data_IF_221416410952
#
_entry.id   IF_221416410952
#
_cell.length_a   1.000
_cell.length_b   1.000
_cell.length_c   1.000
_cell.angle_alpha   90.00
_cell.angle_beta   90.00
_cell.angle_gamma   90.00
#
_symmetry.space_group_name_H-M   'P 1'
#
loop_
_entity.id
_entity.type
_entity.pdbx_description
1 polymer ?
#
# COMPACT_ATOMS: atom_id res chain seq x y z
N UNK A 1 -23.52 -1.23 0.97
CA UNK A 1 -22.39 -1.60 0.72
C UNK A 1 -21.15 -0.35 1.39
N UNK A 2 -20.50 -0.70 2.33
CA UNK A 2 -19.76 0.31 2.29
C UNK A 2 -18.20 0.28 1.42
N UNK A 3 -17.59 1.45 1.77
CA UNK A 3 -16.21 1.20 1.30
C UNK A 3 -15.17 0.02 0.99
N UNK A 4 -15.06 -0.45 1.99
CA UNK A 4 -14.42 -1.44 2.26
C UNK A 4 -15.19 -2.79 1.58
N UNK A 5 -16.07 -2.79 1.48
CA UNK A 5 -16.68 -3.90 0.86
C UNK A 5 -16.78 -3.71 -0.90
N UNK A 6 -16.90 -2.68 -1.28
CA UNK A 6 -16.62 -1.78 -2.33
C UNK A 6 -15.24 -2.49 -3.05
N UNK A 7 -14.22 -1.71 -2.25
CA UNK A 7 -12.76 -2.43 -2.09
C UNK A 7 -12.65 -3.89 -2.52
N UNK A 8 -12.80 -4.70 -1.84
CA UNK A 8 -12.76 -6.27 -1.70
C UNK A 8 -13.41 -6.77 -3.08
N UNK A 9 -14.65 -6.20 -3.43
CA UNK A 9 -15.56 -6.26 -4.21
C UNK A 9 -14.63 -6.03 -5.76
N UNK A 10 -14.29 -5.15 -5.62
CA UNK A 10 -13.59 -4.70 -7.16
C UNK A 10 -12.60 -5.54 -7.16
N UNK A 11 -11.09 -5.65 -5.90
CA UNK A 11 -10.31 -6.70 -6.09
C UNK A 11 -10.73 -8.04 -6.72
N UNK A 12 -11.52 -8.23 -5.84
CA UNK A 12 -11.96 -10.17 -6.34
C UNK A 12 -12.28 -10.53 -7.68
N UNK A 13 -12.92 -9.20 -8.12
CA UNK A 13 -13.37 -9.43 -9.78
C UNK A 13 -12.19 -9.13 -10.89
N UNK A 14 -11.03 -8.72 -10.16
CA UNK A 14 -9.96 -8.18 -11.13
C UNK A 14 -9.04 -9.77 -10.83
N UNK A 15 -8.83 -10.36 -12.55
CA UNK A 15 -8.43 -11.47 -12.78
C UNK A 15 -6.49 -11.36 -12.11
N UNK A 16 -6.03 -9.63 -12.76
CA UNK A 16 -4.55 -9.89 -12.10
C UNK A 16 -4.22 -9.62 -10.56
N UNK A 17 -5.52 -8.76 -10.21
CA UNK A 17 -5.06 -8.45 -8.54
C UNK A 17 -5.19 -9.81 -7.51
N UNK A 18 -6.43 -10.60 -8.07
CA UNK A 18 -5.89 -12.29 -7.15
C UNK A 18 -5.21 -13.25 -7.81
N UNK A 19 -4.57 -13.30 -9.18
CA UNK A 19 -3.71 -14.04 -9.43
C UNK A 19 -2.39 -13.26 -8.48
N UNK A 20 -1.86 -12.13 -8.66
CA UNK A 20 -1.19 -11.72 -7.73
C UNK A 20 -1.02 -11.87 -6.36
N UNK A 21 -2.00 -11.93 -6.28
CA UNK A 21 -2.61 -11.99 -4.12
C UNK A 21 -2.32 -13.55 -3.80
N UNK A 22 -2.64 -14.25 -4.55
CA UNK A 22 -2.65 -16.00 -4.29
C UNK A 22 -0.81 -15.92 -4.69
N UNK A 23 -0.47 -15.39 -5.58
CA UNK A 23 1.56 -15.91 -5.70
C UNK A 23 1.98 -15.40 -4.49
N UNK A 24 1.45 -14.31 -3.70
CA UNK A 24 2.20 -13.50 -2.29
C UNK A 24 2.27 -14.68 -1.47
N UNK A 25 0.82 -14.99 -1.44
CA UNK A 25 0.46 -15.82 -0.17
C UNK A 25 1.49 -17.15 -0.05
N UNK A 26 1.46 -17.61 -1.42
CA UNK A 26 2.48 -18.96 -1.87
C UNK A 26 3.72 -18.44 -1.25
N UNK A 27 4.11 -17.23 -1.07
CA UNK A 27 5.53 -17.05 -0.72
C UNK A 27 5.61 -17.99 1.06
N UNK A 28 4.32 -17.50 1.83
CA UNK A 28 4.38 -17.87 3.08
C UNK A 28 5.08 -16.76 4.00
N UNK A 29 4.95 -15.66 3.71
CA UNK A 29 5.03 -14.72 4.55
C UNK A 29 4.41 -14.01 5.44
N UNK A 30 4.69 -14.00 6.64
CA UNK A 30 3.52 -13.69 8.11
C UNK A 30 2.69 -12.62 8.19
N UNK A 31 3.20 -11.43 7.81
CA UNK A 31 2.87 -10.40 7.82
C UNK A 31 2.98 -9.20 6.04
N UNK A 32 2.24 -9.60 5.11
CA UNK A 32 2.49 -9.12 3.86
C UNK A 32 1.22 -7.93 3.29
N UNK A 33 1.01 -7.38 2.39
CA UNK A 33 0.16 -6.66 1.45
C UNK A 33 0.92 -6.36 0.03
N UNK A 34 -0.32 -6.58 -0.98
CA UNK A 34 -0.19 -5.60 -2.06
C UNK A 34 -0.90 -4.45 -2.06
N UNK A 35 -0.12 -3.07 -2.17
CA UNK A 35 -0.65 -1.83 -1.89
C UNK A 35 -0.18 -0.81 -2.80
N UNK A 36 0.04 0.59 -2.34
CA UNK A 36 0.31 1.13 -3.01
C UNK A 36 -0.46 1.59 -4.56
N UNK A 37 0.22 1.88 -5.28
CA UNK A 37 0.15 1.90 -6.96
C UNK A 37 -0.99 1.34 -7.39
N UNK A 38 -0.41 0.24 -7.04
CA UNK A 38 -1.47 -0.72 -7.63
C UNK A 38 -2.53 -0.70 -7.55
N UNK A 39 -2.99 -0.59 -5.76
CA UNK A 39 -4.43 -0.95 -5.70
C UNK A 39 -4.90 0.80 -5.52
N UNK A 40 -4.12 1.45 -5.72
CA UNK A 40 -4.94 3.02 -6.11
C UNK A 40 -5.51 2.91 -7.18
N UNK A 41 -4.77 1.99 -8.21
CA UNK A 41 -4.72 2.23 -9.83
C UNK A 41 -6.41 0.98 -10.57
N UNK A 42 -6.14 -0.01 -9.65
CA UNK A 42 -7.06 -1.06 -9.53
C UNK A 42 -8.53 -0.21 -9.31
N UNK A 43 -8.30 0.84 -8.39
CA UNK A 43 -9.71 1.30 -7.74
C UNK A 43 -10.26 2.14 -9.14
N UNK A 44 -9.17 3.11 -9.49
CA UNK A 44 -10.03 4.15 -9.85
C UNK A 44 -9.77 3.67 -11.60
N UNK A 45 -9.46 2.46 -12.28
CA UNK A 45 -9.74 1.98 -12.84
C UNK A 45 -11.27 1.87 -13.04
N UNK A 46 -11.78 0.78 -12.36
CA UNK A 46 -12.98 0.35 -11.70
C UNK A 46 -13.97 1.61 -11.43
N UNK A 47 -13.81 3.07 -11.23
CA UNK A 47 -14.41 3.76 -11.03
C UNK A 47 -14.86 5.08 -11.97
N UNK A 48 -13.45 4.75 -13.15
CA UNK A 48 -13.95 5.44 -14.39
C UNK A 48 -14.49 4.39 -15.09
N UNK A 49 -14.43 3.23 -14.99
CA UNK A 49 -15.07 1.97 -16.09
C UNK A 49 -14.17 1.80 -17.22
N UNK A 50 -13.03 2.16 -16.98
CA UNK A 50 -12.15 1.36 -17.69
C UNK A 50 -11.79 0.14 -18.30
N UNK A 51 -12.25 -0.98 -19.18
CA UNK A 51 -12.12 -1.96 -19.71
C UNK A 51 -10.77 -2.54 -19.41
N UNK A 52 -9.59 -1.79 -19.93
CA UNK A 52 -8.11 -2.49 -20.27
C UNK A 52 -7.75 -1.56 -18.72
N UNK A 53 -6.77 -2.21 -17.79
CA UNK A 53 -6.52 -1.73 -16.47
C UNK A 53 -5.29 -1.23 -16.92
N UNK A 54 -5.12 0.33 -16.78
CA UNK A 54 -3.83 1.10 -16.28
C UNK A 54 -2.56 0.49 -16.16
N UNK A 55 -1.48 0.95 -17.30
CA UNK A 55 -0.07 0.47 -16.73
C UNK A 55 0.27 0.48 -15.77
N UNK A 56 0.72 -0.82 -15.36
CA UNK A 56 1.59 -0.57 -13.96
C UNK A 56 2.87 -0.89 -14.01
N UNK A 57 3.99 0.13 -13.47
CA UNK A 57 5.17 0.35 -13.38
C UNK A 57 5.76 -1.03 -12.79
N UNK A 58 5.27 -0.66 -11.51
CA UNK A 58 5.32 -1.40 -10.86
C UNK A 58 4.38 -2.25 -9.70
N UNK A 59 4.22 -3.34 -8.67
CA UNK A 59 3.49 -3.95 -7.98
C UNK A 59 3.88 -3.92 -6.25
N UNK A 60 3.66 -3.49 -6.04
CA UNK A 60 4.51 -3.37 -4.67
C UNK A 60 3.80 -4.89 -3.87
N UNK A 61 4.99 -5.42 -3.48
CA UNK A 61 4.99 -6.14 -2.04
C UNK A 61 5.19 -5.85 -0.94
N UNK A 62 4.62 -5.09 -0.09
CA UNK A 62 5.25 -4.91 1.47
C UNK A 62 4.94 -6.18 1.88
N UNK A 63 6.11 -6.58 3.08
CA UNK A 63 5.87 -7.46 4.03
C UNK A 63 6.83 -6.54 5.13
N UNK A 64 6.79 -7.63 6.86
CA UNK A 64 7.21 -6.90 7.76
C UNK A 64 7.94 -7.95 8.39
N UNK A 65 9.70 -7.85 8.45
CA UNK A 65 9.98 -9.35 9.01
C UNK A 65 11.39 -8.53 9.90
N UNK A 66 11.34 -8.77 11.22
CA UNK A 66 12.27 -7.91 11.91
C UNK A 66 13.86 -9.29 12.02
N UNK A 67 13.75 -10.22 11.86
CA UNK A 67 14.23 -11.44 11.87
C UNK A 67 15.44 -11.34 10.84
N UNK A 68 14.96 -10.94 9.45
CA UNK A 68 16.10 -10.80 8.58
C UNK A 68 15.99 -9.46 7.80
N UNK A 69 16.31 -8.37 8.08
CA UNK A 69 16.62 -7.28 7.31
C UNK A 69 17.82 -7.67 6.04
N UNK A 70 18.02 -8.43 5.60
CA UNK A 70 18.93 -8.74 4.46
C UNK A 70 18.05 -8.46 3.18
N UNK A 71 18.50 -7.62 1.94
CA UNK A 71 18.13 -7.26 1.11
C UNK A 71 18.05 -8.46 -0.40
N UNK A 72 19.30 -9.43 -0.16
CA UNK A 72 18.84 -10.66 -0.41
C UNK A 72 17.55 -11.26 -0.12
N UNK A 73 17.06 -11.60 0.90
CA UNK A 73 15.36 -12.05 1.44
C UNK A 73 14.30 -11.22 0.08
N UNK A 74 14.81 -9.85 0.37
CA UNK A 74 13.77 -9.25 -0.88
C UNK A 74 13.84 -9.71 -2.21
N UNK A 75 15.48 -9.58 -3.01
CA UNK A 75 15.44 -10.48 -4.05
C UNK A 75 15.16 -11.58 -4.41
N UNK A 76 15.20 -12.56 -3.24
CA UNK A 76 14.80 -14.36 -3.47
C UNK A 76 13.03 -14.04 -3.76
N UNK A 77 12.62 -13.65 -2.93
CA UNK A 77 10.98 -13.80 -2.87
C UNK A 77 10.90 -12.67 -4.41
N UNK A 78 11.28 -11.53 -4.55
CA UNK A 78 10.77 -11.21 -6.01
C UNK A 78 11.18 -11.59 -7.18
N UNK A 79 12.24 -12.60 -7.20
CA UNK A 79 12.51 -13.91 -8.35
C UNK A 79 11.72 -14.61 -8.35
N UNK A 80 11.30 -15.32 -7.20
CA UNK A 80 10.49 -16.19 -7.19
C UNK A 80 9.09 -15.88 -7.88
N UNK A 81 8.20 -14.91 -7.26
CA UNK A 81 6.93 -14.07 -7.60
C UNK A 81 7.26 -13.69 -8.89
N UNK A 82 8.72 -13.58 -9.97
CA UNK A 82 8.65 -13.06 -10.83
C UNK A 82 8.31 -14.68 -12.02
N UNK A 83 9.42 -15.67 -11.64
CA UNK A 83 9.12 -17.02 -12.03
C UNK A 83 7.56 -17.36 -12.03
N UNK A 84 6.60 -17.22 -11.20
CA UNK A 84 5.28 -17.87 -11.03
C UNK A 84 4.52 -16.98 -12.09
N UNK A 85 4.63 -15.24 -11.86
CA UNK A 85 3.58 -14.33 -12.88
C UNK A 85 4.60 -13.24 -13.24
N UNK A 86 5.18 -14.08 -14.79
CA UNK A 86 6.08 -13.12 -15.45
C UNK A 86 5.63 -11.98 -15.60
N UNK A 87 4.69 -11.67 -15.83
CA UNK A 87 3.56 -10.34 -16.44
C UNK A 87 3.73 -9.66 -15.72
N UNK A 88 4.06 -9.60 -14.31
CA UNK A 88 3.80 -8.46 -12.91
C UNK A 88 5.03 -8.46 -12.92
N UNK A 89 5.07 -6.84 -12.84
CA UNK A 89 6.52 -5.76 -12.65
C UNK A 89 6.61 -6.12 -11.00
N UNK A 90 6.68 -6.67 -9.89
CA UNK A 90 6.86 -6.92 -8.94
C UNK A 90 8.30 -6.24 -8.52
N UNK A 91 7.68 -5.43 -7.28
CA UNK A 91 9.12 -5.05 -6.45
C UNK A 91 8.40 -5.18 -4.94
N UNK A 92 9.57 -5.89 -4.37
CA UNK A 92 9.34 -6.69 -3.03
C UNK A 92 10.31 -5.48 -2.27
N UNK A 93 9.66 -5.07 -0.84
CA UNK A 93 10.25 -4.75 0.06
C UNK A 93 9.95 -5.15 1.36
N UNK A 94 10.86 -5.33 2.32
CA UNK A 94 10.73 -5.55 4.00
C UNK A 94 10.42 -3.96 4.34
N UNK A 95 9.85 -4.03 5.00
CA UNK A 95 9.38 -2.52 5.65
C UNK A 95 9.88 -2.61 6.93
N UNK A 96 10.70 -3.42 7.58
CA UNK A 96 10.96 -3.61 9.21
C UNK A 96 12.79 -3.08 8.62
N UNK A 97 13.53 -3.11 7.16
CA UNK A 97 14.61 -2.84 6.91
C UNK A 97 14.80 -1.20 6.29
N UNK A 98 13.51 -0.41 6.53
CA UNK A 98 13.27 0.60 5.62
C UNK A 98 14.26 1.90 5.81
N UNK A 99 14.35 1.80 6.85
CA UNK A 99 14.91 3.10 8.06
C UNK A 99 16.44 2.44 7.70
N UNK A 100 16.95 1.54 7.08
CA UNK A 100 18.77 1.65 7.25
C UNK A 100 18.96 2.26 5.68
N UNK A 101 18.04 2.00 4.63
CA UNK A 101 18.38 2.70 3.45
C UNK A 101 17.75 4.13 3.06
N UNK A 102 16.84 4.59 4.08
CA UNK A 102 15.87 5.55 3.47
C UNK A 102 16.68 7.22 3.77
N UNK A 103 17.61 7.13 4.63
CA UNK A 103 18.19 8.54 5.13
C UNK A 103 19.23 8.55 3.60
N UNK A 104 19.58 7.47 3.04
CA UNK A 104 20.95 7.81 1.55
C UNK A 104 19.92 8.04 0.72
N UNK A 105 18.30 7.87 0.44
CA UNK A 105 17.30 8.24 -0.56
C UNK A 105 16.85 9.28 -0.41
N UNK A 106 16.30 9.85 0.67
CA UNK A 106 15.73 11.12 1.73
C UNK A 106 15.83 11.94 2.10
N UNK A 107 17.48 11.65 2.28
CA UNK A 107 19.04 13.11 2.62
C UNK A 107 18.30 13.03 4.49
N UNK A 108 17.67 12.53 5.24
CA UNK A 108 16.84 12.24 6.76
C UNK A 108 17.10 11.14 7.03
N UNK A 109 17.38 10.65 8.33
CA UNK A 109 17.03 9.24 8.97
C UNK A 109 15.62 9.36 9.29
N UNK A 110 15.19 8.01 9.20
CA UNK A 110 14.07 7.90 10.44
C UNK A 110 14.06 6.74 10.97
N UNK A 111 13.22 6.80 12.05
CA UNK A 111 13.18 5.64 13.17
C UNK A 111 12.76 4.31 12.38
N UNK A 112 13.04 3.16 12.53
CA UNK A 112 12.27 1.58 12.45
C UNK A 112 11.14 1.47 12.92
N UNK A 113 10.44 0.93 11.86
CA UNK A 113 9.23 0.36 11.97
C UNK A 113 8.82 -0.48 12.60
N UNK A 114 7.61 -0.93 13.47
CA UNK A 114 7.36 -1.96 14.14
C UNK A 114 6.19 -2.76 13.88
N UNK A 115 5.56 -2.91 12.89
CA UNK A 115 4.63 -3.28 11.93
C UNK A 115 4.44 -2.65 10.91
N UNK A 116 3.62 -4.06 10.24
CA UNK A 116 3.38 -3.94 8.63
C UNK A 116 2.29 -2.53 8.40
N UNK A 117 1.22 -2.35 9.35
CA UNK A 117 0.75 -1.66 9.68
C UNK A 117 1.00 -0.40 9.70
N UNK A 118 2.00 0.11 10.72
CA UNK A 118 2.54 1.41 10.68
C UNK A 118 2.82 1.53 9.56
N UNK A 119 3.95 0.70 9.12
CA UNK A 119 4.86 1.14 7.53
C UNK A 119 3.61 1.50 7.05
N UNK A 120 2.50 1.29 6.50
CA UNK A 120 1.09 1.48 5.53
C UNK A 120 0.73 3.00 5.70
N UNK A 121 1.00 2.64 7.28
CA UNK A 121 0.30 4.16 8.02
C UNK A 121 1.80 5.36 7.81
N UNK A 122 2.67 4.79 7.47
CA UNK A 122 4.05 5.82 6.60
C UNK A 122 3.46 6.50 5.18
N UNK A 123 3.51 5.74 4.68
CA UNK A 123 3.57 6.00 3.06
C UNK A 123 3.29 7.05 3.02
N UNK A 124 3.33 7.72 1.15
CA UNK A 124 3.60 9.06 1.20
C UNK A 124 2.34 9.99 0.76
N UNK A 125 1.05 8.85 0.29
CA UNK A 125 -0.34 9.89 -0.17
C UNK A 125 -0.94 8.49 0.67
N UNK A 126 -2.00 9.24 1.32
CA UNK A 126 -3.29 8.26 1.88
C UNK A 126 -3.85 7.69 0.80
N UNK A 127 -4.41 8.40 -0.02
CA UNK A 127 -5.12 7.28 -1.24
C UNK A 127 -3.89 6.11 -1.56
N UNK A 128 -2.38 6.25 -1.55
CA UNK A 128 -2.47 5.07 -1.72
C UNK A 128 -1.68 3.96 -0.22
N UNK A 129 -2.14 4.55 1.07
CA UNK A 129 -1.63 3.99 2.00
C UNK A 129 -2.63 3.01 2.44
N UNK A 130 -2.71 2.10 2.09
CA UNK A 130 -3.77 1.25 1.49
C UNK A 130 -2.92 -0.56 1.11
N UNK A 131 -3.38 -1.04 1.95
CA UNK A 131 -2.76 -2.91 1.21
C UNK A 131 -4.19 -3.84 1.23
N UNK A 132 -3.71 -4.71 0.44
CA UNK A 132 -4.57 -5.58 0.04
C UNK A 132 -3.78 -7.30 0.29
N UNK A 133 -4.27 -8.57 1.33
CA UNK A 133 -3.36 -9.64 1.18
C UNK A 133 -4.43 -10.51 1.42
N UNK A 134 -4.52 -11.72 0.97
CA UNK A 134 -5.16 -12.82 1.18
C UNK A 134 -5.07 -14.05 2.28
N UNK A 135 -5.82 -14.27 2.78
CA UNK A 135 -5.81 -14.85 4.06
C UNK A 135 -5.75 -16.72 3.03
N UNK A 136 -5.48 -17.49 4.24
CA UNK A 136 -5.45 -18.96 4.07
C UNK A 136 -6.85 -19.52 3.39
N UNK A 137 -7.92 -19.10 3.86
CA UNK A 137 -9.36 -19.24 3.78
C UNK A 137 -10.03 -18.85 2.49
N UNK A 138 -8.94 -17.77 1.92
CA UNK A 138 -10.03 -17.38 0.58
C UNK A 138 -10.23 -16.03 0.82
N UNK A 139 -10.28 -15.57 2.01
CA UNK A 139 -10.84 -13.97 2.15
C UNK A 139 -9.52 -13.12 1.68
N UNK A 140 -10.47 -11.59 1.24
CA UNK A 140 -8.93 -10.73 1.33
C UNK A 140 -9.26 -10.18 2.55
N UNK A 141 -8.35 -9.79 3.13
CA UNK A 141 -7.89 -8.63 4.23
C UNK A 141 -7.66 -7.27 4.00
N UNK A 142 -8.24 -6.25 4.22
CA UNK A 142 -7.47 -5.18 3.84
C UNK A 142 -6.94 -4.09 5.24
N UNK A 143 -5.68 -3.62 5.02
CA UNK A 143 -4.78 -2.90 5.91
C UNK A 143 -4.88 -1.73 4.80
N UNK A 144 -5.60 -0.74 5.87
CA UNK A 144 -5.98 1.06 5.79
C UNK A 144 -5.76 1.98 6.47
N UNK A 145 -4.69 1.98 7.43
CA UNK A 145 -5.07 3.15 8.34
C UNK A 145 -5.44 4.37 8.97
N UNK A 146 -5.19 5.08 7.33
CA UNK A 146 -6.80 6.38 7.23
C UNK A 146 -7.57 6.16 6.85
N UNK A 147 -8.09 4.98 6.42
CA UNK A 147 -9.00 4.62 5.43
C UNK A 147 -9.22 4.55 4.28
N UNK A 148 -10.44 4.55 3.65
CA UNK A 148 -10.25 4.34 2.52
C UNK A 148 -11.14 5.59 1.33
N UNK A 149 -11.03 6.28 2.56
CA UNK A 149 -12.19 7.70 1.80
C UNK A 149 -11.12 8.34 0.43
N UNK A 150 -9.85 8.72 1.00
CA UNK A 150 -8.78 9.70 -0.66
C UNK A 150 -8.80 8.72 -1.44
N UNK A 151 -8.66 7.49 -1.52
CA UNK A 151 -9.00 6.24 -2.33
C UNK A 151 -10.25 6.26 -3.15
N UNK A 152 -11.44 6.15 -2.51
CA UNK A 152 -12.57 6.51 -3.54
C UNK A 152 -13.27 7.61 -4.10
N UNK A 153 -12.55 8.75 -3.24
CA UNK A 153 -12.80 9.97 -3.92
C UNK A 153 -11.55 10.54 -5.04
N UNK A 154 -10.91 9.98 -5.24
CA UNK A 154 -9.78 10.14 -5.94
C UNK A 154 -8.89 11.12 -5.68
N UNK A 155 -8.67 11.85 -4.53
CA UNK A 155 -7.67 12.63 -4.08
C UNK A 155 -6.14 12.34 -3.57
N UNK A 156 -5.56 12.54 -4.09
CA UNK A 156 -4.19 12.52 -3.34
C UNK A 156 -3.92 13.94 -2.94
N UNK A 157 -3.62 13.24 -1.16
CA UNK A 157 -3.23 14.08 -0.21
C UNK A 157 -1.97 13.46 0.27
N UNK A 158 -1.14 14.87 0.76
CA UNK A 158 0.60 14.41 1.39
C UNK A 158 -0.05 13.56 2.55
N UNK A 159 0.83 12.25 3.02
CA UNK A 159 0.83 12.09 3.99
C UNK A 159 2.28 12.31 4.87
N UNK A 160 2.19 13.31 5.72
CA UNK A 160 3.57 14.21 6.04
C UNK A 160 4.43 13.30 7.13
N UNK A 161 3.80 11.67 7.57
CA UNK A 161 4.59 11.22 8.35
C UNK A 161 6.26 11.02 8.05
N UNK A 162 6.40 10.70 6.51
CA UNK A 162 7.81 10.49 6.81
C UNK A 162 8.39 11.51 5.95
N UNK A 163 7.90 12.30 4.97
CA UNK A 163 7.92 12.78 3.55
C UNK A 163 7.97 14.22 3.72
N UNK A 164 8.84 14.97 3.37
CA UNK A 164 8.71 16.19 3.84
C UNK A 164 8.56 17.16 2.20
N UNK A 165 7.70 17.96 2.47
CA UNK A 165 7.10 18.61 1.44
C UNK A 165 7.99 19.02 0.11
N UNK A 166 9.27 19.37 0.43
CA UNK A 166 10.09 19.12 -0.82
C UNK A 166 10.20 17.55 -1.60
N UNK A 167 10.77 16.71 -0.79
CA UNK A 167 10.28 15.44 -1.53
C UNK A 167 8.85 14.73 -2.51
N UNK A 168 8.00 15.22 -1.68
CA UNK A 168 6.90 15.31 -2.07
C UNK A 168 6.51 16.21 -3.59
N UNK A 169 6.75 17.23 -3.36
CA UNK A 169 7.16 17.92 -4.65
C UNK A 169 7.54 17.44 -5.93
N UNK A 170 8.93 17.07 -5.50
CA UNK A 170 9.77 16.31 -6.44
C UNK A 170 9.25 15.04 -6.82
N UNK A 171 8.53 13.89 -6.03
CA UNK A 171 7.89 13.13 -6.24
C UNK A 171 7.24 13.31 -7.49
N UNK A 172 5.76 14.24 -7.10
CA UNK A 172 5.16 14.42 -8.06
C UNK A 172 5.21 14.97 -8.94
N UNK A 173 6.69 15.74 -9.68
CA UNK A 173 7.11 16.08 -10.69
C UNK A 173 7.66 15.12 -11.42
N UNK A 174 7.99 13.90 -10.84
CA UNK A 174 8.54 12.82 -11.48
C UNK A 174 7.64 12.19 -11.96
N UNK A 175 6.44 11.63 -11.44
CA UNK A 175 5.34 10.96 -11.89
C UNK A 175 4.39 11.77 -12.56
N UNK A 176 4.39 13.02 -13.03
CA UNK A 176 3.68 13.93 -14.12
C UNK A 176 4.71 13.79 -15.41
N UNK A 177 5.83 13.69 -14.98
CA UNK A 177 6.66 13.81 -16.52
C UNK A 177 6.48 12.19 -17.24
N UNK A 178 5.92 11.36 -15.94
CA UNK A 178 5.79 9.96 -16.73
C UNK A 178 4.67 9.66 -17.12
N UNK A 179 3.50 9.99 -16.44
CA UNK A 179 2.18 9.61 -16.84
C UNK A 179 1.35 11.10 -17.27
N UNK A 180 1.19 11.72 -18.69
CA UNK A 180 0.48 12.29 -19.61
C UNK A 180 -0.67 11.43 -19.60
N UNK A 181 -1.38 11.34 -18.63
CA UNK A 181 -3.24 10.98 -18.25
C UNK A 181 -4.05 11.94 -17.67
N UNK A 182 -5.49 11.62 -17.89
CA UNK A 182 -6.20 12.68 -17.99
C UNK A 182 -6.44 13.34 -16.35
N UNK A 183 -6.35 14.23 -15.78
CA UNK A 183 -6.65 14.98 -15.09
C UNK A 183 -6.84 14.83 -13.66
N UNK A 184 -5.49 14.41 -12.76
CA UNK A 184 -5.44 14.35 -11.45
C UNK A 184 -5.78 15.74 -10.58
N UNK A 185 -6.87 15.85 -9.53
CA UNK A 185 -7.21 16.77 -9.03
C UNK A 185 -5.93 17.05 -7.95
N UNK A 186 -5.12 18.21 -7.92
CA UNK A 186 -4.04 18.25 -6.75
C UNK A 186 -5.01 18.75 -5.77
N UNK A 187 -5.62 18.70 -4.42
CA UNK A 187 -5.94 19.93 -3.28
C UNK A 187 -4.58 20.26 -3.05
N UNK A 188 -4.29 21.51 -3.12
CA UNK A 188 -3.57 22.71 -2.51
C UNK A 188 -3.94 22.96 -2.13
N UNK A 189 -4.45 22.98 -0.70
CA UNK A 189 -5.17 23.39 0.41
C UNK A 189 -5.02 23.04 1.83
N UNK A 190 -4.45 23.84 2.84
CA UNK A 190 -4.22 24.04 4.04
C UNK A 190 -3.32 22.60 4.47
N UNK A 191 -1.92 23.31 4.47
CA UNK A 191 -1.14 22.89 5.44
C UNK A 191 -1.31 24.46 6.52
N UNK A 192 -2.24 24.41 7.04
CA UNK A 192 -2.58 25.29 8.15
C UNK A 192 -3.44 24.50 9.49
N UNK A 193 -3.09 24.17 10.90
CA UNK A 193 -2.94 23.72 12.06
C UNK A 193 -3.47 22.07 11.89
N UNK A 194 -2.37 21.72 11.53
CA UNK A 194 -2.52 20.23 12.70
C UNK A 194 -1.91 20.25 14.16
N UNK A 195 -3.29 20.00 14.76
CA UNK A 195 -3.44 19.78 15.97
C UNK A 195 -2.85 18.55 16.34
N UNK A 196 -1.53 18.08 17.24
CA UNK A 196 -1.10 16.65 17.45
C UNK A 196 -2.11 15.39 18.00
N UNK A 197 -2.38 14.52 17.86
CA UNK A 197 -3.30 13.72 18.02
C UNK A 197 -3.28 13.43 19.32
N UNK A 198 -4.35 13.39 20.42
CA UNK A 198 -3.99 13.05 21.76
C UNK A 198 -2.88 12.08 22.24
N UNK A 199 -2.19 11.82 23.40
CA UNK A 199 -1.43 10.88 23.23
C UNK A 199 -2.08 9.61 23.89
N UNK A 200 -1.69 8.73 23.14
CA UNK A 200 -1.98 7.16 23.46
C UNK A 200 -1.64 6.41 24.69
N UNK A 201 -2.08 6.74 25.70
CA UNK A 201 -2.25 5.88 26.92
C UNK A 201 -1.83 4.40 26.86
N UNK A 202 -0.90 4.14 26.94
CA UNK A 202 -0.35 2.54 26.94
C UNK A 202 -1.16 2.08 27.79
N UNK A 203 -2.03 1.16 26.83
CA UNK A 203 -2.69 0.06 27.26
C UNK A 203 -1.82 -1.16 26.55
N UNK A 204 -1.81 -2.56 27.65
CA UNK A 204 -0.59 -3.70 27.61
C UNK A 204 -1.10 -4.49 26.57
N UNK A 205 -0.65 -5.00 25.75
CA UNK A 205 -0.38 -6.29 25.21
C UNK A 205 -1.82 -6.97 24.84
N UNK A 206 -2.68 -6.55 23.91
CA UNK A 206 -3.73 -6.79 23.05
C UNK A 206 -4.10 -6.60 21.75
N UNK A 207 -3.61 -7.84 20.61
CA UNK A 207 -3.77 -7.10 19.21
C UNK A 207 -4.17 -5.99 19.09
N UNK A 208 -3.58 -5.35 18.44
CA UNK A 208 -3.87 -3.32 17.50
C UNK A 208 -5.29 -4.33 16.57
N UNK A 209 -6.30 -4.26 16.77
CA UNK A 209 -7.76 -4.46 15.95
C UNK A 209 -8.08 -2.90 15.42
N UNK A 210 -6.86 -1.94 14.71
CA UNK A 210 -7.60 -0.54 14.59
C UNK A 210 -8.12 -0.91 12.89
N UNK A 211 -9.42 -0.75 13.35
CA UNK A 211 -10.23 -0.77 11.56
C UNK A 211 -11.74 -2.11 11.68
N UNK A 212 -12.62 -1.54 11.42
CA UNK A 212 -13.42 -2.40 11.18
C UNK A 212 -12.87 -3.73 9.88
N UNK A 213 -12.80 -4.95 10.66
CA UNK A 213 -12.62 -5.71 9.54
C UNK A 213 -13.81 -6.61 9.04
N UNK A 214 -13.75 -5.99 7.29
CA UNK A 214 -15.25 -6.49 6.54
C UNK A 214 -14.34 -7.70 5.80
N UNK A 215 -14.76 -8.96 6.32
CA UNK A 215 -14.32 -10.27 5.73
C UNK A 215 -15.47 -10.77 4.68
N UNK A 216 -14.68 -10.67 3.33
CA UNK A 216 -15.70 -11.16 2.15
C UNK A 216 -15.34 -12.99 1.84
N UNK A 217 -16.09 -13.93 1.75
CA UNK A 217 -15.38 -14.96 1.97
C UNK A 217 -15.91 -15.11 0.14
N UNK A 218 -15.17 -15.68 -1.01
CA UNK A 218 -15.24 -16.03 -2.16
C UNK A 218 -15.65 -17.33 -2.28
N UNK A 219 -17.21 -17.17 -2.29
CA UNK A 219 -17.61 -18.82 -2.68
C UNK A 219 -16.98 -19.24 -4.14
N UNK A 220 -16.80 -20.87 -3.68
CA UNK A 220 -16.47 -21.53 -5.27
C UNK A 220 -16.70 -21.84 -6.74
#
# INVERSE_FOLDING_TARGET
MNSYEKLIGIASRSTWCMSALSAVREMQLDSWCIGGGAIRNLVWDSLHGYETPTYLPDVDVAYFDSSDLSSTRDAEIQQRLAARCPEIPWEVTNQAAVHLWFESVFGHPVPPLTSLAEAIASWPEYATAVGLSLLQDGTIDVCAPHGVDDLFSMVIRRNPTRVSIETYRRRIEQKNTATAGPALRLSASHDEQATPPPECRTLSRSRCTVGVKTVARLSP
#
